data_IF_930224431772
#
_entry.id   IF_930224431772
#
_cell.length_a   1.000
_cell.length_b   1.000
_cell.length_c   1.000
_cell.angle_alpha   90.00
_cell.angle_beta   90.00
_cell.angle_gamma   90.00
#
_symmetry.space_group_name_H-M   'P 1'
#
loop_
_entity.id
_entity.type
_entity.pdbx_description
1 polymer ?
#
# COMPACT_ATOMS: atom_id res chain seq x y z
N UNK A 1 31.11 -9.70 -48.58
CA UNK A 1 30.34 -9.89 -47.28
C UNK A 1 30.84 -9.53 -46.12
N UNK A 2 30.81 -7.96 -46.12
CA UNK A 2 31.07 -7.49 -44.80
C UNK A 2 30.71 -7.94 -43.83
N UNK A 3 31.46 -8.38 -42.50
CA UNK A 3 31.12 -8.21 -40.88
C UNK A 3 30.62 -6.93 -40.63
N UNK A 4 29.24 -6.53 -39.63
CA UNK A 4 28.44 -5.83 -39.34
C UNK A 4 29.47 -6.06 -37.85
N UNK A 5 30.19 -5.44 -37.23
CA UNK A 5 30.56 -5.26 -35.94
C UNK A 5 29.37 -4.32 -34.94
N UNK A 6 28.76 -4.78 -34.16
CA UNK A 6 27.85 -4.61 -32.92
C UNK A 6 28.73 -3.91 -31.82
N UNK A 7 28.97 -2.76 -32.09
CA UNK A 7 29.45 -2.23 -30.50
C UNK A 7 28.33 -1.91 -29.68
N UNK A 8 28.29 -2.62 -28.77
CA UNK A 8 28.32 -2.50 -27.39
C UNK A 8 28.04 -1.58 -26.88
N UNK A 9 26.97 -0.42 -26.14
CA UNK A 9 27.04 1.04 -25.20
C UNK A 9 27.57 0.55 -24.09
N UNK A 10 28.90 1.27 -23.71
CA UNK A 10 29.81 1.49 -22.56
C UNK A 10 28.43 1.97 -21.52
N UNK A 11 28.75 1.24 -20.78
CA UNK A 11 27.77 1.34 -19.14
C UNK A 11 28.72 2.94 -18.90
N UNK A 12 27.36 3.80 -18.63
CA UNK A 12 28.08 5.10 -17.75
C UNK A 12 28.79 4.03 -16.31
N UNK A 13 30.09 4.93 -15.72
CA UNK A 13 30.27 4.44 -14.34
C UNK A 13 29.49 5.40 -13.77
N UNK A 14 29.19 4.24 -12.65
CA UNK A 14 28.25 5.23 -11.26
C UNK A 14 29.60 5.96 -10.65
N UNK A 15 29.91 7.18 -10.84
CA UNK A 15 30.17 8.71 -9.84
C UNK A 15 29.86 8.14 -8.79
N UNK A 16 30.43 7.53 -7.91
CA UNK A 16 30.29 8.18 -6.47
C UNK A 16 29.67 8.98 -5.69
N UNK A 17 28.42 9.65 -6.00
CA UNK A 17 28.04 10.92 -5.51
C UNK A 17 28.28 10.76 -4.02
N UNK A 18 28.93 11.67 -3.73
CA UNK A 18 29.13 12.18 -2.01
C UNK A 18 27.90 12.65 -1.47
N UNK A 19 27.30 11.90 -0.27
CA UNK A 19 26.26 12.33 -0.26
C UNK A 19 25.77 13.55 0.86
N UNK A 20 24.75 14.14 0.59
CA UNK A 20 24.91 16.04 1.00
C UNK A 20 24.72 15.78 1.86
N UNK A 21 24.53 16.78 2.84
CA UNK A 21 25.01 17.28 4.35
C UNK A 21 23.68 17.10 4.48
N UNK A 22 23.77 16.29 6.07
CA UNK A 22 22.60 15.73 6.33
C UNK A 22 21.57 16.64 6.86
N UNK A 23 20.44 17.04 6.90
CA UNK A 23 19.47 18.29 7.75
C UNK A 23 19.47 18.01 9.24
N UNK A 24 19.49 18.95 9.60
CA UNK A 24 19.76 19.05 11.47
C UNK A 24 19.15 17.96 11.95
N UNK A 25 19.73 16.68 12.40
CA UNK A 25 18.69 16.15 13.19
C UNK A 25 18.42 16.16 14.73
N UNK A 26 16.92 16.14 14.70
CA UNK A 26 16.65 16.09 15.70
C UNK A 26 17.33 15.45 16.70
N UNK A 27 17.22 15.48 18.29
CA UNK A 27 17.72 14.88 19.37
C UNK A 27 17.31 13.03 18.73
N UNK A 28 18.70 12.27 18.78
CA UNK A 28 18.10 11.12 18.61
C UNK A 28 16.93 10.45 19.95
N UNK A 29 16.86 11.04 20.70
CA UNK A 29 16.10 10.73 22.06
C UNK A 29 14.49 11.28 21.79
N UNK A 30 14.41 11.96 21.19
CA UNK A 30 12.77 12.26 20.75
C UNK A 30 12.05 11.28 19.67
N UNK A 31 12.92 10.63 18.85
CA UNK A 31 12.09 9.49 17.80
C UNK A 31 12.18 8.36 18.55
N UNK A 32 10.78 7.74 19.60
CA UNK A 32 10.57 6.63 19.94
C UNK A 32 11.53 5.15 19.04
N UNK A 33 11.76 5.24 17.68
CA UNK A 33 12.46 4.55 16.74
C UNK A 33 13.59 4.13 17.16
N UNK A 34 14.32 5.12 18.14
CA UNK A 34 15.95 4.98 17.87
C UNK A 34 16.02 5.36 19.48
N UNK A 35 14.89 4.99 19.98
CA UNK A 35 15.24 4.74 21.99
C UNK A 35 15.32 3.79 22.43
N UNK A 36 16.04 3.24 23.31
CA UNK A 36 16.61 1.85 23.87
C UNK A 36 15.14 1.55 24.62
N UNK A 37 14.47 0.15 24.24
CA UNK A 37 13.67 -0.69 25.18
C UNK A 37 14.28 -1.01 26.41
N UNK A 38 13.76 -0.34 27.22
CA UNK A 38 13.80 -0.75 28.40
C UNK A 38 12.92 -2.63 28.87
N UNK A 39 12.57 -3.02 28.61
CA UNK A 39 11.99 -4.40 29.01
C UNK A 39 12.95 -5.47 27.68
N UNK A 40 13.17 -5.21 27.09
CA UNK A 40 14.41 -5.93 26.14
C UNK A 40 16.19 -5.65 26.27
N UNK A 41 16.57 -4.97 27.02
CA UNK A 41 17.75 -4.95 27.78
C UNK A 41 19.00 -6.05 27.62
N UNK A 42 18.66 -6.93 28.07
CA UNK A 42 19.07 -8.43 28.06
C UNK A 42 18.48 -9.46 27.40
N UNK A 43 17.55 -9.20 26.05
CA UNK A 43 17.59 -9.81 25.22
C UNK A 43 18.42 -10.99 24.51
N UNK A 44 19.84 -10.68 24.31
CA UNK A 44 21.28 -11.61 24.17
C UNK A 44 21.37 -12.75 25.22
N UNK A 45 20.83 -12.39 25.81
CA UNK A 45 21.13 -13.55 27.26
C UNK A 45 20.04 -14.40 27.54
N UNK A 46 18.58 -14.84 26.80
CA UNK A 46 17.44 -15.31 26.68
C UNK A 46 17.84 -16.36 25.88
N UNK A 47 16.83 -17.54 26.26
CA UNK A 47 16.42 -18.31 25.48
C UNK A 47 15.61 -17.95 24.25
N UNK A 48 15.46 -19.00 23.46
CA UNK A 48 14.71 -18.74 21.77
C UNK A 48 13.42 -18.74 22.80
N UNK A 49 13.02 -19.21 23.25
CA UNK A 49 11.64 -19.50 23.84
C UNK A 49 11.20 -18.65 24.75
N UNK A 50 12.29 -17.37 25.87
CA UNK A 50 11.87 -16.24 26.50
C UNK A 50 11.95 -15.15 25.15
N UNK A 51 13.01 -15.39 24.46
CA UNK A 51 12.80 -14.46 23.01
C UNK A 51 11.25 -14.51 22.16
N UNK A 52 11.36 -15.52 22.12
CA UNK A 52 9.68 -15.52 21.35
C UNK A 52 8.68 -14.50 22.43
N UNK A 53 8.51 -15.36 23.60
CA UNK A 53 7.52 -14.62 24.48
C UNK A 53 8.34 -13.16 24.88
N UNK A 54 8.63 -12.25 25.14
CA UNK A 54 9.09 -11.13 25.04
C UNK A 54 8.75 -10.71 23.46
N UNK A 55 8.97 -10.80 22.38
CA UNK A 55 8.43 -10.56 21.51
C UNK A 55 7.02 -10.21 20.92
N UNK A 56 6.52 -11.42 21.41
CA UNK A 56 4.72 -11.67 21.40
C UNK A 56 4.49 -10.80 22.37
N UNK A 57 5.33 -10.32 23.48
CA UNK A 57 4.41 -9.34 24.47
C UNK A 57 4.49 -7.78 23.92
N UNK A 58 5.54 -7.36 23.19
CA UNK A 58 5.87 -6.05 22.27
C UNK A 58 5.12 -6.45 21.12
N UNK A 59 4.85 -7.18 20.31
CA UNK A 59 3.81 -7.03 19.56
C UNK A 59 2.31 -6.50 19.43
N UNK A 60 1.63 -7.02 20.75
CA UNK A 60 0.81 -7.09 21.25
C UNK A 60 0.22 -5.50 21.20
N UNK A 61 0.95 -4.84 21.68
CA UNK A 61 1.14 -2.90 21.76
C UNK A 61 0.86 -2.39 20.47
N UNK A 62 1.10 -3.34 19.19
CA UNK A 62 0.90 -2.79 17.83
C UNK A 62 -0.20 -2.05 17.30
N UNK A 63 -1.35 -3.61 17.83
CA UNK A 63 -2.78 -3.26 17.32
C UNK A 63 -4.00 -1.88 17.99
N UNK A 64 -3.71 -2.20 19.09
CA UNK A 64 -3.81 -0.73 19.84
C UNK A 64 -3.45 0.16 19.55
N UNK A 65 -2.18 0.49 19.32
CA UNK A 65 -1.47 1.85 18.80
C UNK A 65 -2.06 2.21 17.55
N UNK A 66 -2.65 1.39 16.52
CA UNK A 66 -3.32 1.45 15.47
C UNK A 66 -4.36 2.05 15.65
N UNK A 67 -5.41 1.04 16.43
CA UNK A 67 -6.52 1.82 16.49
C UNK A 67 -6.68 3.65 17.22
N UNK A 68 -5.46 3.67 18.01
CA UNK A 68 -5.50 4.85 18.54
C UNK A 68 -5.47 5.87 16.79
N UNK A 69 -5.00 6.06 16.24
CA UNK A 69 -5.01 6.47 14.51
C UNK A 69 -6.33 6.43 14.13
N UNK A 70 -7.03 4.93 14.41
CA UNK A 70 -8.32 5.27 13.66
C UNK A 70 -9.01 6.44 12.90
N UNK A 71 -9.06 7.64 13.53
CA UNK A 71 -9.92 8.81 12.89
C UNK A 71 -8.90 9.09 11.87
N UNK A 72 -7.61 9.24 12.07
CA UNK A 72 -6.80 9.52 10.68
C UNK A 72 -6.36 8.59 9.54
N UNK A 73 -6.80 7.51 10.05
CA UNK A 73 -6.60 6.11 9.18
C UNK A 73 -7.92 6.42 8.07
N UNK A 74 -9.19 6.95 8.80
CA UNK A 74 -10.22 7.26 8.48
C UNK A 74 -10.32 8.35 7.33
N UNK A 75 -10.03 9.23 7.24
CA UNK A 75 -9.45 10.63 6.96
C UNK A 75 -9.06 10.36 5.90
N UNK A 76 -7.98 9.16 5.92
CA UNK A 76 -6.80 9.23 4.63
C UNK A 76 -7.56 8.51 3.61
N UNK A 77 -8.60 7.29 3.97
CA UNK A 77 -9.19 6.22 3.06
C UNK A 77 -10.38 7.17 2.58
N UNK A 78 -10.90 8.38 3.00
CA UNK A 78 -12.07 9.05 2.55
C UNK A 78 -11.25 10.41 1.31
N UNK A 79 -10.03 10.58 1.55
CA UNK A 79 -9.02 11.20 0.54
C UNK A 79 -8.90 10.23 -0.38
N UNK A 80 -8.49 8.93 -0.22
CA UNK A 80 -7.99 7.88 -1.56
C UNK A 80 -9.18 7.63 -1.83
N UNK A 81 -10.28 7.39 -1.78
CA UNK A 81 -11.56 7.14 -2.05
C UNK A 81 -12.19 8.25 -3.21
N UNK A 82 -12.28 9.21 -2.57
CA UNK A 82 -12.27 11.06 -3.62
C UNK A 82 -11.29 10.76 -4.89
N UNK A 83 -9.88 10.69 -4.86
CA UNK A 83 -9.03 10.33 -5.79
C UNK A 83 -9.03 8.97 -6.91
N UNK A 84 -9.42 8.28 -5.97
CA UNK A 84 -10.07 6.75 -6.99
C UNK A 84 -10.90 7.19 -7.77
N UNK A 85 -12.15 7.72 -7.68
CA UNK A 85 -13.46 8.54 -7.75
C UNK A 85 -13.28 9.49 -9.11
N UNK A 86 -12.20 10.29 -8.87
CA UNK A 86 -11.81 11.49 -9.94
C UNK A 86 -11.20 10.93 -11.20
N UNK A 87 -10.71 9.69 -11.04
CA UNK A 87 -9.53 9.08 -11.96
C UNK A 87 -8.49 8.91 -11.42
N UNK A 88 -7.69 9.17 -10.50
CA UNK A 88 -6.50 9.97 -9.79
C UNK A 88 -6.55 8.73 -9.40
N UNK A 89 -4.95 8.19 -8.76
CA UNK A 89 -4.11 6.86 -8.08
C UNK A 89 -3.94 6.96 -6.26
N UNK A 90 -3.68 5.88 -5.73
CA UNK A 90 -2.94 6.10 -4.89
C UNK A 90 -1.16 5.25 -5.08
N UNK A 91 -0.27 6.23 -4.26
CA UNK A 91 0.60 5.96 -4.14
C UNK A 91 1.39 6.12 -2.92
N UNK A 92 1.91 4.82 -2.41
CA UNK A 92 3.07 4.48 -1.41
C UNK A 92 4.42 4.82 -1.85
N UNK A 93 4.76 5.84 -1.05
CA UNK A 93 6.77 6.07 -0.87
C UNK A 93 6.99 6.00 0.47
N UNK A 94 8.22 5.11 -0.01
CA UNK A 94 8.80 4.58 1.45
C UNK A 94 10.28 4.17 0.97
N UNK A 95 11.10 3.93 1.61
CA UNK A 95 12.79 3.38 1.85
C UNK A 95 12.31 1.77 2.66
N UNK A 96 13.37 1.25 2.55
CA UNK A 96 13.59 0.06 2.76
C UNK A 96 12.23 -0.94 3.45
N UNK A 97 11.99 -1.43 4.78
CA UNK A 97 11.00 -2.07 4.86
C UNK A 97 9.70 -1.31 4.93
N UNK A 98 9.54 -0.25 5.32
CA UNK A 98 8.56 1.62 4.16
C UNK A 98 8.13 0.97 2.67
N UNK A 99 8.90 1.05 2.08
CA UNK A 99 9.05 0.73 0.65
C UNK A 99 8.65 -0.79 0.37
N UNK A 100 9.18 -1.90 0.54
CA UNK A 100 8.59 -2.96 0.53
C UNK A 100 6.73 -3.35 0.72
N UNK A 101 6.62 -2.98 2.26
CA UNK A 101 5.70 -2.73 2.45
C UNK A 101 4.85 -2.12 1.34
N UNK A 102 4.82 -0.80 0.82
CA UNK A 102 4.02 -0.73 -0.30
C UNK A 102 3.81 -1.15 -0.96
N UNK A 103 4.61 -1.43 -1.60
CA UNK A 103 4.55 -2.56 -3.03
C UNK A 103 3.69 -3.65 -2.91
N UNK A 104 4.37 -4.01 -1.88
CA UNK A 104 3.55 -5.49 -0.91
C UNK A 104 2.05 -5.23 -1.65
N UNK A 105 1.70 -4.25 -0.66
CA UNK A 105 0.20 -3.93 -0.68
C UNK A 105 -0.17 -4.14 -1.79
N UNK A 106 0.46 -2.60 -2.73
CA UNK A 106 0.00 -2.04 -4.17
C UNK A 106 0.07 -3.40 -5.07
N UNK A 107 0.79 -4.57 -4.65
CA UNK A 107 1.01 -5.82 -6.05
C UNK A 107 0.06 -6.68 -5.60
N UNK A 108 -1.20 -6.87 -4.15
CA UNK A 108 -1.96 -7.23 -4.18
C UNK A 108 -3.51 -6.61 -4.66
N UNK A 109 -3.44 -5.86 -5.28
CA UNK A 109 -4.73 -4.89 -5.29
C UNK A 109 -5.38 -5.46 -6.99
N UNK A 110 -4.68 -6.23 -7.99
CA UNK A 110 -4.56 -6.51 -8.83
C UNK A 110 -5.32 -7.67 -8.90
N UNK A 111 -4.70 -8.76 -8.52
CA UNK A 111 -5.57 -10.45 -7.73
C UNK A 111 -6.47 -10.32 -7.55
N UNK A 112 -6.69 -9.18 -6.52
CA UNK A 112 -7.77 -9.32 -5.53
C UNK A 112 -8.73 -8.70 -5.24
N UNK A 113 -8.90 -7.37 -6.24
CA UNK A 113 -9.63 -6.68 -6.39
C UNK A 113 -10.11 -5.87 -7.98
N UNK A 114 -8.87 -6.84 -9.27
CA UNK A 114 -9.18 -6.45 -10.49
C UNK A 114 -8.86 -5.02 -10.74
N UNK A 115 -8.03 -4.32 -10.21
CA UNK A 115 -7.46 -3.35 -9.79
C UNK A 115 -6.57 -3.01 -11.77
N UNK A 116 -6.67 -1.93 -11.66
CA UNK A 116 -5.55 -1.64 -12.87
C UNK A 116 -4.29 -1.45 -12.21
N UNK A 117 -3.33 -2.20 -12.68
CA UNK A 117 -2.16 -1.96 -11.83
C UNK A 117 -1.11 -0.44 -11.36
N UNK A 118 -1.58 0.34 -12.35
CA UNK A 118 -1.27 1.52 -12.14
C UNK A 118 -1.99 2.37 -11.22
N UNK A 119 -3.36 1.87 -10.52
CA UNK A 119 -4.41 2.46 -9.49
C UNK A 119 -3.87 2.79 -8.51
N UNK A 120 -2.89 1.78 -7.49
CA UNK A 120 -2.73 1.65 -6.47
C UNK A 120 -0.64 1.01 -6.87
N UNK A 121 -0.04 2.20 -6.19
CA UNK A 121 1.46 1.71 -7.01
C UNK A 121 2.20 1.74 -5.32
N UNK A 122 3.06 1.23 -5.17
CA UNK A 122 4.53 1.12 -4.35
C UNK A 122 5.73 1.51 -5.26
N UNK A 123 6.35 3.12 -4.65
CA UNK A 123 7.82 3.59 -5.02
C UNK A 123 8.81 3.71 -4.15
N UNK A 124 9.39 3.04 -4.33
CA UNK A 124 10.82 2.14 -3.30
C UNK A 124 12.30 3.23 -3.72
N UNK A 125 12.65 4.06 -2.79
CA UNK A 125 14.13 4.01 -2.57
C UNK A 125 14.86 3.06 -3.53
N UNK A 126 15.98 3.69 -4.01
CA UNK A 126 16.75 2.57 -4.90
C UNK A 126 16.01 1.77 -6.02
N UNK A 127 14.90 1.77 -5.95
CA UNK A 127 13.93 0.89 -7.29
C UNK A 127 13.66 -0.38 -7.12
N UNK A 128 13.70 -0.90 -8.22
CA UNK A 128 12.96 -2.57 -7.89
C UNK A 128 14.54 -3.75 -7.44
N UNK A 129 15.45 -3.02 -7.68
CA UNK A 129 16.61 -3.88 -6.63
C UNK A 129 16.47 -3.77 -5.47
N UNK A 130 15.98 -2.32 -4.71
CA UNK A 130 15.94 -2.36 -3.14
C UNK A 130 15.26 -3.49 -2.55
N UNK A 131 13.43 -3.81 -3.65
CA UNK A 131 13.34 -4.88 -2.67
C UNK A 131 13.85 -6.57 -2.53
N UNK A 132 14.93 -6.80 -3.09
CA UNK A 132 15.75 -8.23 -2.61
C UNK A 132 16.84 -7.38 -2.12
N UNK A 133 17.30 -6.77 -2.37
CA UNK A 133 19.09 -6.31 -1.87
C UNK A 133 18.58 -4.93 -1.16
N UNK A 134 19.15 -4.85 -0.27
CA UNK A 134 19.63 -3.39 0.54
C UNK A 134 20.05 -2.43 -0.37
N UNK A 135 19.94 -1.30 -0.51
CA UNK A 135 20.62 -0.17 -1.22
C UNK A 135 20.88 0.34 -0.31
N UNK A 136 22.33 0.85 0.19
CA UNK A 136 22.52 1.94 1.35
C UNK A 136 22.96 3.17 0.34
N UNK A 137 22.17 4.21 1.21
CA UNK A 137 21.85 5.56 0.96
C UNK A 137 20.88 6.11 -0.10
N UNK A 138 20.60 5.11 -0.88
CA UNK A 138 19.20 5.15 -1.50
C UNK A 138 18.06 6.20 -0.81
N UNK A 139 18.12 6.08 0.53
CA UNK A 139 16.84 6.56 0.88
C UNK A 139 17.25 7.89 1.29
N UNK A 140 18.42 8.70 0.91
CA UNK A 140 19.13 10.03 1.46
C UNK A 140 19.46 10.85 0.63
N UNK A 141 18.50 10.68 -0.28
CA UNK A 141 18.45 11.14 -2.21
C UNK A 141 17.32 12.27 -1.96
N UNK A 142 16.48 13.16 -1.63
CA UNK A 142 15.24 13.81 -1.53
C UNK A 142 14.93 14.54 -3.08
N UNK A 143 16.25 14.56 -3.97
CA UNK A 143 15.82 14.31 -5.25
C UNK A 143 15.53 13.48 -6.12
N UNK A 144 15.70 12.26 -5.94
CA UNK A 144 15.11 10.80 -6.57
C UNK A 144 13.91 10.63 -5.99
N UNK A 145 13.55 11.03 -5.14
CA UNK A 145 11.99 10.91 -4.48
C UNK A 145 11.50 11.92 -5.30
N UNK A 146 11.46 12.94 -5.72
CA UNK A 146 10.85 14.23 -6.07
C UNK A 146 10.60 13.76 -7.72
N UNK A 147 12.22 13.00 -8.24
CA UNK A 147 12.15 12.75 -9.75
C UNK A 147 10.83 11.48 -10.24
N UNK A 148 10.97 10.52 -9.04
CA UNK A 148 9.88 9.38 -8.64
C UNK A 148 8.67 9.60 -9.26
N UNK A 149 8.41 10.97 -8.54
CA UNK A 149 6.99 11.84 -8.87
C UNK A 149 6.64 12.16 -10.60
N UNK A 150 7.95 13.02 -10.42
CA UNK A 150 7.81 13.50 -11.87
C UNK A 150 7.73 12.42 -13.03
N UNK A 151 8.10 10.92 -12.98
CA UNK A 151 8.45 10.11 -13.76
C UNK A 151 7.15 8.93 -13.89
N UNK A 152 6.13 9.40 -12.81
CA UNK A 152 4.91 8.79 -12.83
C UNK A 152 3.56 9.53 -13.04
N UNK A 153 4.11 10.99 -13.83
CA UNK A 153 3.24 12.20 -14.03
C UNK A 153 1.95 12.04 -12.48
N UNK A 154 3.15 11.97 -11.66
CA UNK A 154 1.67 12.45 -10.52
C UNK A 154 0.90 14.12 -10.49
N UNK A 155 -0.55 14.04 -10.41
CA UNK A 155 -1.06 14.88 -10.94
C UNK A 155 -1.97 15.24 -9.34
N UNK A 156 -2.90 16.21 -9.96
CA UNK A 156 -3.95 17.06 -8.34
C UNK A 156 -5.14 15.85 -7.99
N UNK A 157 -5.14 14.62 -8.84
CA UNK A 157 -5.68 14.14 -8.82
C UNK A 157 -5.89 12.45 -7.78
N UNK A 158 -4.12 12.49 -7.47
CA UNK A 158 -3.94 11.38 -7.33
C UNK A 158 -3.62 11.46 -5.35
N UNK A 159 -3.66 11.06 -4.58
CA UNK A 159 -3.09 10.80 -2.73
C UNK A 159 -2.18 10.05 -2.88
N UNK A 160 -0.69 10.33 -2.56
CA UNK A 160 1.15 10.31 -1.99
C UNK A 160 0.53 9.85 -0.47
N UNK A 161 0.73 9.03 -0.06
CA UNK A 161 0.84 8.47 1.33
C UNK A 161 2.84 8.55 1.48
N UNK A 162 3.37 9.20 2.26
CA UNK A 162 4.69 8.85 2.40
C UNK A 162 5.09 8.09 3.48
N UNK A 163 5.37 7.05 3.69
CA UNK A 163 6.00 6.14 4.90
C UNK A 163 7.36 5.86 5.28
N UNK A 164 7.74 6.72 6.02
CA UNK A 164 9.58 6.83 7.00
C UNK A 164 9.06 6.49 9.16
N UNK A 165 9.27 5.52 9.18
CA UNK A 165 8.98 4.86 10.69
C UNK A 165 9.37 5.92 11.52
N UNK A 166 10.65 6.65 11.16
CA UNK A 166 11.71 7.51 12.22
C UNK A 166 10.71 8.92 11.42
N UNK A 167 10.12 8.99 10.37
CA UNK A 167 9.43 10.35 9.71
C UNK A 167 10.73 11.48 9.36
N UNK A 168 12.49 10.89 9.25
CA UNK A 168 13.07 11.18 8.57
C UNK A 168 13.39 11.32 7.64
N UNK A 169 12.89 9.88 6.32
CA UNK A 169 13.83 9.63 4.97
C UNK A 169 13.85 10.96 3.97
N UNK A 170 14.86 11.38 3.83
CA UNK A 170 14.81 12.36 2.76
C UNK A 170 14.12 12.37 1.10
N UNK A 171 14.39 10.28 0.38
CA UNK A 171 13.69 10.32 -0.42
C UNK A 171 11.94 10.73 -0.37
N UNK A 172 11.89 10.26 0.94
CA UNK A 172 10.11 10.18 1.41
C UNK A 172 9.67 11.78 0.91
N UNK A 173 10.40 12.70 1.65
CA UNK A 173 10.66 14.03 1.67
C UNK A 173 10.21 14.62 0.92
N UNK A 174 11.19 14.28 -0.60
CA UNK A 174 11.60 14.99 -1.62
C UNK A 174 10.23 14.49 -2.56
N UNK A 175 10.07 12.90 -2.66
CA UNK A 175 8.40 12.57 -2.55
C UNK A 175 7.42 13.51 -2.82
N UNK A 176 7.06 13.50 -1.19
CA UNK A 176 5.98 14.80 -0.87
C UNK A 176 5.83 15.91 -0.90
N UNK A 177 7.26 16.79 -1.43
CA UNK A 177 7.35 17.76 -1.68
C UNK A 177 6.75 17.90 -3.44
N UNK A 178 7.17 17.44 -4.05
CA UNK A 178 7.09 17.22 -5.41
C UNK A 178 5.83 16.86 -5.99
N UNK A 179 4.76 16.11 -4.79
CA UNK A 179 3.65 15.77 -4.74
C UNK A 179 2.59 16.86 -5.06
N UNK A 180 2.96 17.23 -3.47
CA UNK A 180 2.01 18.60 -3.71
C UNK A 180 2.08 20.00 -4.47
N UNK A 181 3.94 20.03 -4.63
CA UNK A 181 4.00 21.34 -6.41
C UNK A 181 3.13 20.77 -6.96
N UNK A 182 2.70 19.43 -7.43
CA UNK A 182 1.97 18.91 -8.94
C UNK A 182 0.42 19.17 -8.03
N UNK A 183 0.34 19.54 -7.14
CA UNK A 183 -1.07 19.48 -6.77
C UNK A 183 -2.02 18.17 -5.61
N UNK A 184 -1.40 17.41 -5.89
CA UNK A 184 -1.46 15.70 -4.96
C UNK A 184 -1.80 16.30 -3.85
N UNK A 185 -3.02 15.74 -3.53
CA UNK A 185 -2.84 15.08 -1.70
C UNK A 185 -1.91 14.36 -1.06
N UNK A 186 -1.53 14.96 -0.09
CA UNK A 186 -0.08 14.08 0.53
C UNK A 186 -0.95 13.67 2.21
N UNK A 187 -0.44 12.10 2.48
CA UNK A 187 -0.59 11.72 3.90
C UNK A 187 1.03 11.53 4.15
N UNK A 188 1.48 11.66 6.13
CA UNK A 188 2.47 10.74 6.08
C UNK A 188 2.33 9.84 7.35
N UNK A 189 2.81 8.52 7.36
CA UNK A 189 2.70 7.30 7.92
C UNK A 189 4.02 7.46 8.77
N UNK A 190 4.38 7.43 10.14
CA UNK A 190 5.21 6.95 10.47
C UNK A 190 4.96 6.62 12.65
N UNK A 191 6.27 6.32 13.19
CA UNK A 191 6.45 5.15 14.35
C UNK A 191 6.73 6.16 15.45
N UNK A 192 6.33 7.40 15.30
CA UNK A 192 6.94 8.19 15.79
C UNK A 192 6.28 9.61 16.30
N UNK A 193 6.40 10.33 17.36
CA UNK A 193 5.90 11.51 17.93
C UNK A 193 6.17 12.16 16.31
N UNK A 194 4.87 13.22 15.71
CA UNK A 194 5.19 13.74 14.60
C UNK A 194 5.10 14.94 14.86
N UNK A 195 6.29 16.16 14.58
CA UNK A 195 6.72 17.20 14.53
C UNK A 195 5.34 18.15 13.95
N UNK A 196 5.27 19.18 14.73
CA UNK A 196 4.23 20.38 14.49
C UNK A 196 4.35 20.53 12.41
N UNK A 197 5.39 20.94 12.09
CA UNK A 197 5.98 21.26 10.81
C UNK A 197 5.27 20.16 9.80
N UNK A 198 5.45 18.89 10.12
CA UNK A 198 5.06 17.77 9.70
C UNK A 198 3.34 17.68 9.62
N UNK A 199 2.68 18.04 10.79
CA UNK A 199 1.08 17.83 10.78
C UNK A 199 0.84 18.96 9.93
N UNK A 200 1.54 20.08 9.79
CA UNK A 200 1.13 20.98 9.04
C UNK A 200 1.59 21.04 7.81
N UNK A 201 2.59 20.03 7.16
CA UNK A 201 2.77 19.84 5.77
C UNK A 201 1.97 19.05 5.17
N UNK A 202 1.04 18.27 5.65
CA UNK A 202 0.59 17.18 4.60
C UNK A 202 -0.89 17.02 5.38
N UNK A 203 -2.17 16.44 4.24
CA UNK A 203 -3.44 16.97 4.40
C UNK A 203 -3.82 15.74 5.97
N UNK A 204 -3.16 14.78 6.22
CA UNK A 204 -3.08 13.73 6.97
C UNK A 204 -1.43 13.08 7.59
N UNK A 205 -1.64 12.92 9.12
CA UNK A 205 -0.49 12.29 9.41
C UNK A 205 -1.24 11.39 10.35
N UNK A 206 -0.54 10.17 10.17
CA UNK A 206 -1.18 8.69 10.54
C UNK A 206 0.07 8.45 11.08
N UNK A 207 0.30 8.52 13.30
CA UNK A 207 1.50 7.99 13.72
C UNK A 207 1.16 7.46 14.78
N UNK A 208 0.80 5.68 14.40
CA UNK A 208 1.34 4.67 15.35
C UNK A 208 2.00 4.55 16.30
N UNK A 209 1.95 4.89 17.77
CA UNK A 209 3.02 4.79 18.25
C UNK A 209 3.48 3.43 19.19
N UNK A 210 3.92 3.00 18.56
CA UNK A 210 4.33 1.16 19.19
C UNK A 210 5.36 1.09 19.86
N UNK A 211 5.91 2.64 20.15
CA UNK A 211 7.14 2.77 21.52
C UNK A 211 8.53 2.00 20.73
N UNK A 212 9.96 1.97 21.52
CA UNK A 212 10.89 1.03 20.96
C UNK A 212 11.11 0.32 20.53
N UNK A 213 11.64 -0.82 19.50
CA UNK A 213 11.83 -1.52 18.98
C UNK A 213 12.62 -3.14 20.23
N UNK A 214 11.97 -4.11 19.69
CA UNK A 214 13.02 -4.86 20.78
C UNK A 214 14.33 -5.10 20.40
N UNK A 215 14.47 -4.56 19.00
CA UNK A 215 15.97 -4.61 19.04
C UNK A 215 16.32 -3.50 18.76
N UNK A 216 16.81 -2.13 19.46
CA UNK A 216 16.91 -0.75 19.25
C UNK A 216 17.06 -0.93 17.64
N UNK A 217 16.19 0.58 17.29
CA UNK A 217 16.32 1.34 15.69
C UNK A 217 15.77 -0.08 14.83
N UNK A 218 15.62 -1.68 14.60
CA UNK A 218 15.27 -1.96 13.83
C UNK A 218 13.48 -1.71 14.06
N UNK A 219 12.86 -1.04 13.16
CA UNK A 219 11.63 -0.22 12.16
C UNK A 219 11.41 -1.32 11.64
N UNK A 220 12.01 -2.67 11.19
CA UNK A 220 11.03 -3.09 10.57
C UNK A 220 10.29 -4.68 10.88
N UNK A 221 9.94 -4.24 12.58
CA UNK A 221 9.24 -5.16 13.69
C UNK A 221 7.49 -4.46 14.16
N UNK A 222 8.16 -3.73 15.15
CA UNK A 222 6.52 -3.59 15.65
C UNK A 222 6.04 -2.27 14.63
N UNK A 223 7.08 -1.57 14.14
CA UNK A 223 6.98 0.03 12.92
C UNK A 223 6.47 -0.70 11.82
N UNK A 224 7.20 -2.34 11.34
CA UNK A 224 6.52 -2.58 10.35
C UNK A 224 5.48 -3.26 10.68
N UNK A 225 4.91 -3.95 11.55
CA UNK A 225 3.66 -4.72 11.42
C UNK A 225 2.56 -3.34 11.49
N UNK A 226 2.77 -2.24 12.13
CA UNK A 226 1.85 -1.52 12.43
C UNK A 226 1.83 -0.39 10.87
N UNK A 227 2.33 -0.15 10.20
CA UNK A 227 2.72 -0.19 8.90
C UNK A 227 2.15 -0.82 8.10
N UNK A 228 1.75 -2.40 8.15
CA UNK A 228 1.57 -2.99 7.29
C UNK A 228 -0.03 -2.86 7.62
N UNK A 229 -0.27 -2.87 8.94
CA UNK A 229 -2.05 -3.02 9.26
C UNK A 229 -2.58 -1.47 8.44
N UNK A 230 -2.01 -0.47 9.00
CA UNK A 230 -2.24 0.74 8.43
C UNK A 230 -2.47 0.82 6.35
N UNK A 231 -1.70 0.48 6.32
CA UNK A 231 -1.73 0.32 4.27
C UNK A 231 -3.04 -0.63 3.94
N UNK A 232 -3.23 -1.52 4.75
CA UNK A 232 -4.14 -3.04 4.75
C UNK A 232 -5.78 -2.30 4.88
N UNK A 233 -5.79 -1.70 5.87
CA UNK A 233 -6.80 -0.65 6.27
C UNK A 233 -6.86 0.07 5.39
N UNK A 234 -6.14 1.09 4.64
CA UNK A 234 -6.60 1.93 3.60
C UNK A 234 -6.64 1.23 2.27
N UNK A 235 -6.09 0.22 1.84
CA UNK A 235 -5.91 -0.11 0.54
C UNK A 235 -7.26 -1.09 0.63
N UNK A 236 -7.81 -1.92 1.82
CA UNK A 236 -9.09 -2.60 1.40
C UNK A 236 -10.64 -1.62 2.15
N UNK A 237 -10.54 -0.54 2.44
CA UNK A 237 -11.37 0.10 2.98
C UNK A 237 -11.84 1.21 1.61
N UNK A 238 -10.73 1.27 0.83
CA UNK A 238 -10.68 2.04 -0.39
C UNK A 238 -11.57 1.25 -1.33
N UNK A 239 -11.05 0.38 -1.67
CA UNK A 239 -11.79 -0.70 -2.34
C UNK A 239 -13.31 -1.48 -1.78
N UNK A 240 -13.60 -1.62 -0.47
CA UNK A 240 -14.84 -1.36 0.03
C UNK A 240 -15.67 -0.17 -0.66
N UNK A 241 -15.26 1.07 -0.35
CA UNK A 241 -16.23 2.12 -0.51
C UNK A 241 -16.33 1.92 -2.23
N UNK A 242 -15.41 1.54 -2.96
CA UNK A 242 -15.24 2.08 -4.52
C UNK A 242 -16.18 0.78 -5.35
N UNK A 243 -17.03 -0.07 -4.03
CA UNK A 243 -17.96 -0.82 -4.77
C UNK A 243 -17.54 -2.37 -5.32
N UNK A 244 -15.94 -2.77 -4.90
CA UNK A 244 -15.12 -3.55 -5.18
C UNK A 244 -15.48 -5.22 -4.30
N UNK A 245 -16.08 -4.65 -3.40
CA UNK A 245 -16.74 -5.80 -2.45
C UNK A 245 -18.28 -5.82 -2.34
N UNK A 246 -19.14 -7.17 -1.98
CA UNK A 246 -20.73 -7.26 -1.69
C UNK A 246 -20.53 -8.52 -0.56
N UNK A 247 -21.20 -7.26 0.33
CA UNK A 247 -20.70 -8.18 1.68
C UNK A 247 -19.33 -8.03 1.75
N UNK A 248 -18.96 -9.32 2.28
CA UNK A 248 -17.52 -9.18 3.00
C UNK A 248 -16.79 -10.24 1.76
N UNK A 249 -17.35 -10.66 0.38
CA UNK A 249 -17.28 -11.07 -0.71
C UNK A 249 -16.45 -10.78 -1.24
N UNK A 250 -15.47 -10.86 -2.65
CA UNK A 250 -14.64 -10.74 -3.28
C UNK A 250 -15.28 -10.62 -4.48
N UNK A 251 -16.15 -9.72 -5.00
CA UNK A 251 -16.93 -9.77 -6.15
C UNK A 251 -16.63 -9.42 -7.47
N UNK A 252 -15.31 -8.70 -7.41
CA UNK A 252 -14.45 -8.09 -8.38
C UNK A 252 -13.51 -9.23 -9.02
N UNK A 253 -13.06 -10.10 -8.43
CA UNK A 253 -12.55 -11.07 -9.19
C UNK A 253 -12.68 -11.74 -10.40
N UNK A 254 -11.15 -11.72 -10.98
CA UNK A 254 -10.85 -12.13 -12.11
C UNK A 254 -10.64 -13.76 -12.12
N UNK A 255 -11.64 -14.65 -12.55
CA UNK A 255 -11.13 -15.68 -12.97
C UNK A 255 -9.80 -16.75 -13.98
N UNK A 256 -9.17 -16.78 -12.84
CA UNK A 256 -7.72 -16.56 -13.89
C UNK A 256 -7.11 -18.15 -13.87
N UNK A 257 -7.53 -18.93 -12.50
CA UNK A 257 -7.32 -19.97 -12.54
C UNK A 257 -8.32 -21.30 -11.68
N UNK A 258 -7.53 -22.59 -11.90
CA UNK A 258 -9.14 -23.49 -10.61
C UNK A 258 -9.73 -22.68 -9.31
N UNK A 259 -8.40 -22.26 -8.61
CA UNK A 259 -9.38 -21.97 -7.59
C UNK A 259 -9.65 -21.09 -7.02
N UNK A 260 -9.80 -19.83 -8.23
CA UNK A 260 -10.52 -18.56 -8.52
C UNK A 260 -11.75 -19.26 -9.13
N UNK A 261 -12.13 -19.95 -10.47
CA UNK A 261 -12.95 -20.67 -10.45
C UNK A 261 -13.74 -21.58 -9.74
N UNK A 262 -13.33 -21.83 -8.19
CA UNK A 262 -14.25 -22.61 -7.77
C UNK A 262 -14.69 -21.38 -6.54
N UNK A 263 -13.99 -20.66 -6.29
CA UNK A 263 -13.98 -19.32 -5.21
C UNK A 263 -15.76 -18.43 -6.46
N UNK A 264 -15.25 -18.00 -7.15
CA UNK A 264 -16.42 -17.49 -8.16
C UNK A 264 -17.93 -18.69 -7.91
N UNK A 265 -17.49 -19.69 -8.49
CA UNK A 265 -19.06 -20.30 -8.27
C UNK A 265 -19.68 -20.47 -7.19
N UNK A 266 -18.52 -20.75 -5.88
CA UNK A 266 -19.50 -20.82 -4.69
C UNK A 266 -19.75 -19.25 -4.31
N UNK A 267 -19.44 -17.97 -4.73
CA UNK A 267 -19.81 -17.06 -4.40
C UNK A 267 -21.10 -16.67 -5.01
N UNK A 268 -21.78 -17.06 -6.14
CA UNK A 268 -22.53 -17.21 -7.03
C UNK A 268 -23.56 -18.02 -6.41
N UNK A 269 -23.46 -19.54 -5.87
CA UNK A 269 -24.10 -19.92 -5.03
C UNK A 269 -24.98 -19.55 -3.46
N UNK A 270 -24.11 -19.23 -2.94
CA UNK A 270 -24.13 -17.93 -1.86
C UNK A 270 -25.01 -16.44 -2.16
N UNK A 271 -25.19 -15.97 -3.35
CA UNK A 271 -25.59 -14.65 -3.44
C UNK A 271 -26.67 -14.43 -4.16
N UNK A 272 -27.05 -15.76 -5.28
CA UNK A 272 -28.10 -15.97 -6.17
C UNK A 272 -28.79 -16.90 -6.02
N UNK A 273 -28.26 -17.87 -4.90
CA UNK A 273 -28.81 -19.38 -4.89
C UNK A 273 -29.09 -20.03 -5.86
N UNK A 274 -27.93 -20.40 -6.76
CA UNK A 274 -27.87 -21.34 -8.13
C UNK A 274 -27.13 -22.72 -7.72
N UNK A 275 -26.95 -23.74 -8.35
CA UNK A 275 -26.31 -25.05 -8.02
C UNK A 275 -25.01 -24.58 -8.54
N UNK A 276 -24.22 -25.63 -8.78
CA UNK A 276 -22.62 -25.14 -8.90
C UNK A 276 -22.48 -25.13 -10.49
N UNK A 277 -23.76 -26.31 -11.11
CA UNK A 277 -23.89 -26.25 -13.00
C UNK A 277 -24.52 -25.04 -13.36
N UNK A 278 -25.39 -24.76 -12.56
CA UNK A 278 -25.79 -22.86 -13.24
C UNK A 278 -25.00 -21.84 -12.88
N UNK A 279 -23.79 -22.09 -11.61
CA UNK A 279 -22.68 -20.82 -11.55
C UNK A 279 -22.19 -21.06 -12.35
N UNK A 280 -21.78 -22.69 -12.68
CA UNK A 280 -20.65 -22.32 -14.01
C UNK A 280 -21.22 -21.57 -15.45
N UNK A 281 -22.41 -21.82 -15.67
CA UNK A 281 -22.72 -21.50 -16.96
C UNK A 281 -22.87 -19.68 -16.89
N UNK A 282 -23.45 -19.45 -15.57
CA UNK A 282 -23.01 -17.99 -15.04
C UNK A 282 -21.91 -17.46 -15.45
N UNK A 283 -20.97 -17.76 -15.05
CA UNK A 283 -19.36 -17.55 -15.06
C UNK A 283 -18.73 -17.51 -16.65
N UNK A 284 -19.11 -18.60 -17.38
CA UNK A 284 -18.88 -18.57 -19.12
C UNK A 284 -19.54 -17.78 -19.61
N UNK A 285 -21.50 -18.00 -19.47
CA UNK A 285 -21.85 -16.22 -20.22
C UNK A 285 -21.02 -14.95 -19.61
N UNK A 286 -20.47 -15.02 -18.45
CA UNK A 286 -19.99 -13.26 -17.81
C UNK A 286 -18.97 -13.39 -17.94
N UNK A 287 -17.76 -13.91 -19.20
CA UNK A 287 -16.49 -14.04 -18.94
C UNK A 287 -15.63 -14.37 -18.09
N UNK A 288 -16.03 -15.07 -17.07
CA UNK A 288 -15.43 -15.07 -15.63
C UNK A 288 -15.67 -14.01 -14.25
N UNK A 289 -16.53 -12.94 -14.70
CA UNK A 289 -16.47 -11.96 -14.59
C UNK A 289 -17.99 -12.25 -13.10
N UNK A 290 -17.26 -12.34 -11.85
CA UNK A 290 -18.60 -12.99 -10.65
C UNK A 290 -19.65 -11.72 -10.49
N UNK A 291 -18.71 -10.80 -10.56
CA UNK A 291 -20.38 -9.78 -10.21
C UNK A 291 -21.21 -9.42 -11.41
N UNK A 292 -20.38 -9.36 -12.74
CA UNK A 292 -21.55 -9.28 -13.97
C UNK A 292 -22.60 -10.64 -13.34
N UNK A 293 -22.18 -11.69 -12.97
CA UNK A 293 -22.50 -13.44 -13.50
C UNK A 293 -23.77 -13.03 -12.09
N UNK A 294 -23.61 -12.53 -10.69
CA UNK A 294 -24.72 -11.78 -10.13
C UNK A 294 -25.80 -10.93 -10.40
N UNK A 295 -25.70 -10.08 -11.64
CA UNK A 295 -26.53 -8.79 -12.33
C UNK A 295 -27.39 -9.65 -12.68
N UNK A 296 -26.50 -10.57 -14.04
CA UNK A 296 -27.25 -11.15 -14.83
C UNK A 296 -28.03 -12.11 -14.62
N UNK A 297 -27.98 -12.67 -13.48
CA UNK A 297 -29.16 -13.39 -12.71
C UNK A 297 -30.12 -12.83 -11.59
N UNK A 298 -29.64 -11.96 -10.76
CA UNK A 298 -30.69 -10.67 -10.32
C UNK A 298 -31.89 -10.01 -10.87
N UNK A 299 -31.50 -9.97 -12.28
CA UNK A 299 -32.41 -9.08 -13.45
C UNK A 299 -33.11 -9.74 -14.32
N UNK A 300 -32.10 -10.93 -14.63
CA UNK A 300 -32.46 -11.77 -16.11
C UNK A 300 -32.45 -11.05 -17.29
N UNK A 301 -30.79 -10.61 -17.14
CA UNK A 301 -30.43 -9.95 -18.16
C UNK A 301 -29.18 -10.41 -18.68
N UNK A 302 -28.69 -10.07 -20.45
CA UNK A 302 -27.71 -10.27 -20.44
C UNK A 302 -25.92 -10.06 -20.54
N UNK A 303 -25.06 -10.33 -20.37
CA UNK A 303 -23.43 -9.62 -19.39
C UNK A 303 -23.26 -8.38 -20.35
N UNK A 304 -23.94 -7.48 -21.47
CA UNK A 304 -23.92 -6.50 -21.62
C UNK A 304 -25.01 -5.64 -21.05
N UNK A 305 -26.02 -5.82 -20.89
CA UNK A 305 -26.95 -5.21 -20.18
C UNK A 305 -26.36 -5.00 -18.46
N UNK A 306 -25.99 -6.40 -17.98
CA UNK A 306 -25.11 -6.16 -16.48
C UNK A 306 -24.36 -5.30 -16.31
N UNK A 307 -23.29 -5.29 -17.51
CA UNK A 307 -22.51 -4.16 -17.36
C UNK A 307 -22.64 -2.94 -17.44
N UNK A 308 -23.84 -2.68 -17.74
CA UNK A 308 -24.10 -1.24 -18.10
C UNK A 308 -24.25 -0.51 -16.50
N UNK A 309 -25.30 -1.63 -16.36
CA UNK A 309 -26.10 -1.84 -15.26
C UNK A 309 -25.40 -1.49 -13.81
N UNK A 310 -24.01 -1.94 -13.88
CA UNK A 310 -23.25 -1.79 -12.64
C UNK A 310 -22.39 -0.82 -12.61
N UNK A 311 -22.26 -0.23 -14.33
CA UNK A 311 -21.76 0.94 -14.30
C UNK A 311 -22.15 1.99 -14.04
N UNK A 312 -23.31 2.25 -14.28
CA UNK A 312 -24.48 3.35 -13.92
C UNK A 312 -24.14 2.81 -12.39
N UNK A 313 -24.49 1.76 -11.40
CA UNK A 313 -24.14 2.12 -10.13
C UNK A 313 -22.79 2.45 -9.29
N UNK A 314 -21.99 3.03 -10.28
CA UNK A 314 -21.00 3.73 -9.68
C UNK A 314 -20.05 2.44 -9.06
N UNK A 315 -20.21 1.09 -10.05
CA UNK A 315 -19.51 -0.17 -9.64
C UNK A 315 -19.84 -1.17 -8.25
N UNK A 316 -20.87 -0.53 -7.78
CA UNK A 316 -21.55 -1.11 -6.66
C UNK A 316 -22.60 -2.35 -6.84
N UNK A 317 -22.31 -3.49 -6.23
CA UNK A 317 -23.80 -4.16 -6.33
C UNK A 317 -24.61 -3.77 -5.26
N UNK A 318 -24.52 -3.32 -3.87
CA UNK A 318 -25.16 -2.68 -3.13
C UNK A 318 -26.32 -1.51 -3.68
N UNK A 319 -25.77 -0.99 -4.75
CA UNK A 319 -26.45 0.37 -4.76
C UNK A 319 -27.84 -0.23 -6.25
N UNK A 320 -27.58 -1.73 -6.32
CA UNK A 320 -28.36 -2.01 -7.29
C UNK A 320 -29.75 -2.30 -6.43
N UNK A 321 -30.81 -1.78 -6.84
CA UNK A 321 -32.58 -1.86 -6.60
C UNK A 321 -32.60 -2.74 -7.48
#
# INVERSE_FOLDING_TARGET
>A
MPEVKTEAPTQAMNATRKPPPAPARPPLDARLTEQRNPRTTRIDQLSSLEIVDLVNAEDRLVAPAVSDERRNIARAIDMIVDSLRRGGRLFYVGAGTSGRLGVLDASEMPPTYRTDPEMVQGVMAGGYEALTRAQEGAEDHPEDGAAAMDERNVDGNDFVLGIAASGTTPFVHGALKRARERGARTGFLLCTYPSEELQQAHDVVIAPLVGPEVVTGSTRMKAGTATKMVLNMLSTAAMVKTGKVYGNLMVDLQVTCQKLQDRGERILMETVGVDRAEAERLLDAADGHVKTAIVMKRFGIDAAAAREKIEKAGGSLAALK
#
